data_IF_846709657945
#
_entry.id   IF_846709657945
#
_cell.length_a   1.000
_cell.length_b   1.000
_cell.length_c   1.000
_cell.angle_alpha   90.00
_cell.angle_beta   90.00
_cell.angle_gamma   90.00
#
_symmetry.space_group_name_H-M   'P 1'
#
loop_
_entity.id
_entity.type
_entity.pdbx_description
1 polymer ?
#
# COMPACT_ATOMS: atom_id res chain seq x y z
N UNK A 1 56.42 29.43 27.92
CA UNK A 1 55.89 29.46 26.87
C UNK A 1 54.40 28.15 26.61
N UNK A 2 53.60 28.25 27.15
CA UNK A 2 52.15 27.21 27.54
C UNK A 2 51.33 26.99 25.96
N UNK A 3 51.80 26.13 25.50
CA UNK A 3 51.43 25.45 24.77
C UNK A 3 49.65 24.95 25.03
N UNK A 4 48.85 26.07 24.63
CA UNK A 4 47.13 25.34 24.13
C UNK A 4 46.98 24.33 23.36
N UNK A 5 46.63 23.11 23.67
CA UNK A 5 46.14 22.33 22.53
C UNK A 5 45.05 22.19 22.59
N UNK A 6 44.47 22.31 21.51
CA UNK A 6 43.27 22.55 20.99
C UNK A 6 42.63 20.97 20.71
N UNK A 7 41.47 20.24 21.49
CA UNK A 7 40.92 19.41 21.05
C UNK A 7 39.83 19.55 20.36
N UNK A 8 39.86 19.05 19.13
CA UNK A 8 38.88 19.41 18.06
C UNK A 8 38.12 18.33 17.91
N UNK A 9 36.95 18.20 19.17
CA UNK A 9 35.46 17.08 18.87
C UNK A 9 35.15 16.77 18.31
N UNK A 10 35.41 15.50 17.04
CA UNK A 10 34.48 15.71 16.33
C UNK A 10 32.94 15.23 16.51
N UNK A 11 32.22 15.59 16.76
CA UNK A 11 30.68 15.64 17.01
C UNK A 11 30.15 14.44 15.57
N UNK A 12 30.16 13.20 15.80
CA UNK A 12 29.28 12.08 14.82
C UNK A 12 28.01 12.61 14.85
N UNK A 13 27.46 13.49 13.69
CA UNK A 13 25.74 13.41 13.53
C UNK A 13 25.37 12.05 13.32
N UNK A 14 24.68 11.10 14.43
CA UNK A 14 23.74 9.97 14.26
C UNK A 14 22.93 10.15 13.43
N UNK A 15 22.75 10.17 12.13
CA UNK A 15 21.60 10.71 11.76
C UNK A 15 20.43 9.43 12.24
N UNK A 16 19.33 9.68 12.91
CA UNK A 16 18.31 8.97 12.59
C UNK A 16 17.91 8.19 11.41
N UNK A 17 17.39 6.97 11.39
CA UNK A 17 16.55 6.37 9.65
C UNK A 17 15.46 6.92 10.02
N UNK A 18 15.37 8.01 8.71
CA UNK A 18 14.25 8.33 8.37
C UNK A 18 13.37 7.71 7.28
N UNK A 19 12.45 6.59 8.40
CA UNK A 19 11.73 5.36 7.83
C UNK A 19 11.10 6.35 6.71
N UNK A 20 11.17 6.29 5.49
CA UNK A 20 10.57 6.34 4.14
C UNK A 20 10.36 5.58 3.44
N UNK A 21 9.57 5.17 2.90
CA UNK A 21 8.51 3.99 1.91
C UNK A 21 9.80 3.44 0.97
N UNK A 22 9.98 2.42 0.64
CA UNK A 22 11.00 1.83 -0.19
C UNK A 22 10.55 2.80 -1.90
N UNK A 23 11.23 2.87 -2.56
CA UNK A 23 11.94 3.66 -3.77
C UNK A 23 12.14 3.23 -5.51
N UNK A 24 11.91 3.61 -5.74
CA UNK A 24 12.49 2.63 -7.34
C UNK A 24 13.53 2.74 -7.53
N UNK A 25 13.62 1.65 -7.98
CA UNK A 25 14.77 0.57 -8.24
C UNK A 25 14.84 -0.38 -6.78
N UNK A 26 14.54 -0.19 -5.99
CA UNK A 26 14.53 -0.78 -4.48
C UNK A 26 13.81 -2.61 -5.27
N UNK A 27 14.08 -3.57 -4.23
CA UNK A 27 13.40 -4.62 -4.77
C UNK A 27 12.41 -4.74 -3.64
N UNK A 28 11.27 -5.01 -4.50
CA UNK A 28 9.99 -5.08 -3.39
C UNK A 28 9.93 -6.71 -2.58
N UNK A 29 9.87 -6.48 -1.42
CA UNK A 29 9.80 -7.74 -0.27
C UNK A 29 8.38 -7.99 -0.74
N UNK A 30 8.93 -9.87 -0.89
CA UNK A 30 7.94 -10.45 -1.46
C UNK A 30 7.20 -10.83 0.11
N UNK A 31 5.84 -11.18 -0.53
CA UNK A 31 4.61 -11.98 0.81
C UNK A 31 3.64 -12.40 0.26
N UNK A 32 2.98 -13.04 1.44
CA UNK A 32 1.44 -13.82 1.35
C UNK A 32 0.91 -13.47 2.28
N UNK A 33 -0.29 -13.31 1.92
CA UNK A 33 -1.36 -12.66 3.06
C UNK A 33 -2.93 -13.43 2.93
N UNK A 34 -3.57 -13.70 3.47
CA UNK A 34 -5.01 -14.08 3.75
C UNK A 34 -5.12 -12.79 2.86
N UNK A 35 -6.71 -12.65 1.86
CA UNK A 35 -6.91 -11.87 1.19
C UNK A 35 -8.49 -12.24 0.68
N UNK A 36 -8.88 -11.33 0.29
CA UNK A 36 -10.27 -11.90 -0.01
C UNK A 36 -11.17 -10.91 -1.87
N UNK A 37 -11.60 -11.76 -2.23
CA UNK A 37 -12.32 -11.22 -3.62
C UNK A 37 -13.39 -11.87 -3.41
N UNK A 38 -14.38 -10.75 -3.51
CA UNK A 38 -15.60 -11.37 -3.32
C UNK A 38 -16.47 -11.90 -2.50
N UNK A 39 -15.95 -11.55 -1.40
CA UNK A 39 -16.47 -12.00 -0.08
C UNK A 39 -15.97 -13.07 0.01
N UNK A 40 -14.72 -13.97 -0.79
CA UNK A 40 -14.31 -15.12 -0.66
C UNK A 40 -12.53 -15.26 -0.21
N UNK A 41 -12.26 -15.53 0.72
CA UNK A 41 -11.01 -16.02 1.09
C UNK A 41 -10.09 -16.60 0.36
N UNK A 42 -9.10 -16.72 0.71
CA UNK A 42 -7.83 -17.15 -0.26
C UNK A 42 -6.35 -16.45 0.07
N UNK A 43 -5.22 -17.09 -0.02
CA UNK A 43 -4.13 -16.81 -0.17
C UNK A 43 -3.26 -16.30 -1.16
N UNK A 44 -3.17 -14.45 -0.86
CA UNK A 44 -2.52 -14.16 -1.90
C UNK A 44 -0.67 -14.30 -1.79
N UNK A 45 -0.25 -14.36 -2.90
CA UNK A 45 1.29 -14.67 -3.32
C UNK A 45 1.75 -13.68 -3.93
N UNK A 46 2.71 -12.29 -3.56
CA UNK A 46 3.00 -11.30 -4.62
C UNK A 46 3.73 -11.85 -5.84
N UNK A 47 4.60 -13.36 -5.18
CA UNK A 47 5.71 -13.80 -6.37
C UNK A 47 4.84 -14.53 -7.51
N UNK A 48 3.76 -15.13 -7.12
CA UNK A 48 2.64 -15.83 -8.35
C UNK A 48 1.88 -14.90 -8.84
N UNK A 49 1.69 -13.86 -8.52
CA UNK A 49 1.25 -12.34 -9.17
C UNK A 49 2.17 -11.67 -10.00
N UNK A 50 3.13 -11.63 -9.99
CA UNK A 50 4.41 -10.71 -10.62
C UNK A 50 4.28 -11.90 -11.71
N UNK A 51 4.72 -13.11 -11.69
CA UNK A 51 4.34 -14.26 -12.93
C UNK A 51 3.65 -14.29 -14.49
N UNK A 52 2.56 -13.43 -13.27
CA UNK A 52 1.81 -13.10 -14.58
C UNK A 52 1.68 -11.72 -15.40
N UNK A 53 1.91 -10.54 -14.51
CA UNK A 53 2.47 -9.19 -15.22
C UNK A 53 2.48 -8.08 -13.97
N UNK A 54 2.62 -6.66 -14.03
CA UNK A 54 3.22 -6.26 -12.94
C UNK A 54 2.27 -6.12 -11.93
N UNK A 55 2.24 -5.59 -11.11
CA UNK A 55 1.33 -5.81 -9.62
C UNK A 55 1.50 -4.59 -9.29
N UNK A 56 0.13 -3.61 -9.20
CA UNK A 56 -0.40 -2.91 -7.91
C UNK A 56 -0.33 -3.22 -6.66
N UNK A 57 0.23 -2.79 -5.82
CA UNK A 57 0.19 -3.09 -4.20
C UNK A 57 -0.20 -1.81 -3.95
N UNK A 58 -1.38 -1.86 -3.69
CA UNK A 58 -2.03 -0.03 -2.62
C UNK A 58 -2.22 -0.38 -1.29
N UNK A 59 -1.44 -0.09 -0.32
CA UNK A 59 -1.55 0.18 1.70
C UNK A 59 -2.51 1.57 1.78
N UNK A 60 -3.56 1.17 2.55
CA UNK A 60 -4.52 2.59 3.00
C UNK A 60 -4.84 1.91 4.17
N UNK A 61 -5.60 2.91 5.18
CA UNK A 61 -5.15 2.91 6.26
C UNK A 61 -6.51 2.21 6.99
N UNK A 62 -7.96 2.21 6.79
CA UNK A 62 -8.56 1.27 6.63
C UNK A 62 -9.92 1.16 5.65
N UNK A 63 -10.34 0.05 5.48
CA UNK A 63 -11.63 0.01 4.78
C UNK A 63 -13.02 0.53 5.63
N UNK A 64 -14.02 1.33 4.93
CA UNK A 64 -14.60 1.75 5.37
C UNK A 64 -14.43 3.46 5.87
N UNK A 65 -14.02 3.89 5.43
CA UNK A 65 -13.74 5.02 5.48
C UNK A 65 -13.16 5.96 4.07
N UNK A 66 -14.06 7.14 3.81
CA UNK A 66 -13.93 7.91 3.21
C UNK A 66 -12.71 7.94 2.39
N UNK A 67 -11.96 8.43 2.36
CA UNK A 67 -10.21 7.94 1.25
C UNK A 67 -10.42 6.58 0.94
N UNK A 68 -10.75 5.77 1.98
CA UNK A 68 -9.87 4.15 1.21
C UNK A 68 -10.77 3.58 0.44
N UNK A 69 -12.42 4.19 0.36
CA UNK A 69 -13.99 3.93 -0.23
C UNK A 69 -13.49 4.56 -1.70
N UNK A 70 -13.51 5.78 -1.71
CA UNK A 70 -13.01 6.59 -3.53
C UNK A 70 -11.92 6.06 -3.69
N UNK A 71 -10.71 5.26 -2.61
CA UNK A 71 -9.55 4.91 -4.08
C UNK A 71 -10.01 3.68 -4.16
N UNK A 72 -10.59 2.38 -3.89
CA UNK A 72 -11.65 1.23 -3.85
C UNK A 72 -12.21 1.44 -4.94
N UNK A 73 -13.14 2.16 -4.88
CA UNK A 73 -14.28 2.52 -5.91
C UNK A 73 -13.52 2.76 -7.36
N UNK A 74 -12.42 3.78 -6.97
CA UNK A 74 -11.97 3.88 -8.24
C UNK A 74 -11.13 2.96 -9.39
N UNK A 75 -10.17 2.44 -8.35
CA UNK A 75 -9.81 0.66 -8.65
C UNK A 75 -10.92 -0.18 -9.33
N UNK A 76 -11.92 -0.18 -8.41
CA UNK A 76 -12.96 -1.15 -9.14
C UNK A 76 -13.05 -0.31 -10.59
N UNK A 77 -13.65 0.70 -10.67
CA UNK A 77 -14.23 1.59 -11.72
C UNK A 77 -13.06 1.17 -12.93
N UNK A 78 -11.61 1.62 -12.72
CA UNK A 78 -10.76 1.17 -13.72
C UNK A 78 -10.37 -0.32 -13.67
N UNK A 79 -10.50 -0.98 -13.24
CA UNK A 79 -10.31 -2.47 -13.14
C UNK A 79 -10.49 -3.25 -14.51
N UNK A 80 -10.82 -3.02 -15.63
CA UNK A 80 -10.69 -3.33 -17.17
C UNK A 80 -9.33 -2.46 -17.68
N UNK A 81 -9.38 -1.45 -17.34
CA UNK A 81 -7.77 -0.86 -17.75
C UNK A 81 -6.71 -1.61 -17.47
N UNK A 82 -6.62 -1.62 -16.40
CA UNK A 82 -5.53 -2.61 -15.67
C UNK A 82 -5.34 -4.15 -15.92
N UNK A 83 -6.20 -4.76 -16.13
CA UNK A 83 -6.39 -6.18 -16.60
C UNK A 83 -6.14 -5.99 -18.48
N UNK A 84 -6.10 -5.06 -19.15
CA UNK A 84 -5.46 -4.77 -20.27
C UNK A 84 -4.62 -4.31 -20.33
N UNK A 85 -3.85 -4.16 -19.36
CA UNK A 85 -2.47 -3.38 -19.41
C UNK A 85 -1.86 -4.89 -18.57
N UNK A 86 -2.40 -5.65 -18.63
CA UNK A 86 -1.87 -7.00 -17.71
C UNK A 86 -1.25 -6.81 -16.50
N UNK A 87 -1.83 -5.97 -15.40
CA UNK A 87 -1.23 -5.55 -14.46
C UNK A 87 -2.78 -6.39 -13.36
N UNK A 88 -2.25 -6.85 -11.95
CA UNK A 88 -2.76 -7.33 -11.19
C UNK A 88 -2.87 -5.70 -9.83
N UNK A 89 -4.14 -5.94 -9.42
CA UNK A 89 -4.16 -5.22 -8.06
C UNK A 89 -4.49 -5.66 -7.02
N UNK A 90 -3.57 -5.27 -5.67
CA UNK A 90 -3.96 -6.29 -4.37
C UNK A 90 -4.10 -4.77 -3.58
N UNK A 91 -5.00 -4.81 -2.89
CA UNK A 91 -5.09 -3.76 -1.48
C UNK A 91 -4.88 -4.43 0.07
N UNK A 92 -3.84 -3.57 0.70
CA UNK A 92 -3.35 -4.33 2.03
C UNK A 92 -3.36 -3.00 3.19
N UNK A 93 -4.21 -3.70 4.08
CA UNK A 93 -4.76 -2.78 5.04
C UNK A 93 -4.68 -3.99 6.50
N UNK A 94 -4.51 -3.07 7.59
CA UNK A 94 -4.10 -3.48 8.96
C UNK A 94 -5.72 -4.43 9.45
N UNK A 95 -6.56 -4.04 8.40
CA UNK A 95 -8.23 -4.47 8.47
C UNK A 95 -8.05 -6.48 9.17
N UNK A 96 -9.12 -6.68 9.78
CA UNK A 96 -9.20 -8.22 9.47
C UNK A 96 -9.84 -8.85 8.38
N UNK A 97 -9.26 -10.26 8.31
CA UNK A 97 -9.97 -10.64 7.18
C UNK A 97 -11.56 -10.86 7.11
N UNK A 98 -11.99 -10.73 7.81
CA UNK A 98 -13.82 -10.69 8.07
C UNK A 98 -14.27 -9.66 7.59
N UNK A 99 -13.67 -8.03 8.05
CA UNK A 99 -14.27 -7.09 7.62
C UNK A 99 -13.50 -6.63 5.90
N UNK A 100 -12.65 -7.17 5.69
CA UNK A 100 -12.16 -7.66 4.07
C UNK A 100 -12.87 -8.33 3.79
N UNK A 101 -13.79 -9.24 3.99
CA UNK A 101 -14.33 -10.09 3.02
C UNK A 101 -15.96 -9.10 2.78
N UNK A 102 -16.30 -8.22 3.94
CA UNK A 102 -17.19 -7.23 3.08
C UNK A 102 -17.27 -6.76 2.40
N UNK A 103 -16.03 -5.68 2.93
CA UNK A 103 -15.44 -4.92 1.54
C UNK A 103 -15.22 -4.95 0.73
N UNK A 104 -14.39 -6.50 -0.03
CA UNK A 104 -14.16 -7.12 -0.82
C UNK A 104 -15.46 -7.07 -1.94
N UNK A 105 -16.43 -7.81 -1.18
CA UNK A 105 -18.03 -7.97 -2.16
C UNK A 105 -18.85 -6.72 -2.18
N UNK A 106 -18.59 -5.51 -1.27
CA UNK A 106 -19.45 -4.26 -1.34
C UNK A 106 -19.41 -3.67 -2.92
N UNK A 107 -20.58 -3.77 -3.57
CA UNK A 107 -21.09 -3.14 -4.44
C UNK A 107 -20.53 -1.45 -4.99
N UNK A 108 -20.62 -0.76 -3.68
CA UNK A 108 -20.34 0.67 -3.66
C UNK A 108 -18.79 0.99 -3.90
N UNK A 109 -17.86 -0.75 -3.58
CA UNK A 109 -16.44 -0.31 -2.81
C UNK A 109 -15.59 -1.28 -4.03
N UNK A 110 -15.08 -2.24 -3.72
CA UNK A 110 -14.09 -3.17 -4.31
C UNK A 110 -15.26 -3.71 -5.63
N UNK A 111 -16.23 -3.80 -5.36
CA UNK A 111 -17.06 -4.40 -6.96
C UNK A 111 -17.27 -6.31 -6.55
N UNK A 112 -16.42 -6.72 -5.98
CA UNK A 112 -15.71 -7.79 -6.26
C UNK A 112 -14.96 -8.52 -7.50
N UNK A 113 -14.36 -6.74 -7.80
CA UNK A 113 -12.88 -7.03 -9.19
C UNK A 113 -12.10 -6.89 -9.08
N UNK A 114 -11.57 -6.58 -7.69
CA UNK A 114 -9.99 -7.30 -7.09
C UNK A 114 -9.72 -7.56 -5.78
N UNK A 115 -8.96 -8.25 -5.40
CA UNK A 115 -8.68 -8.60 -4.22
C UNK A 115 -8.22 -7.51 -2.87
N UNK A 116 -8.51 -7.81 -1.45
CA UNK A 116 -8.09 -7.10 -0.85
C UNK A 116 -7.17 -8.03 0.47
N UNK A 117 -6.19 -7.73 0.94
CA UNK A 117 -5.68 -8.81 1.96
C UNK A 117 -5.69 -7.67 3.71
N UNK A 118 -5.50 -8.84 4.34
CA UNK A 118 -5.07 -8.57 5.48
C UNK A 118 -3.73 -8.50 6.19
N UNK A 119 -3.25 -7.56 6.74
CA UNK A 119 -1.71 -7.10 7.55
C UNK A 119 -2.11 -7.33 8.54
N UNK A 120 -2.90 -7.59 9.35
CA UNK A 120 -2.77 -7.74 11.04
C UNK A 120 -1.80 -7.47 11.76
N UNK A 121 -0.87 -6.40 12.37
CA UNK A 121 0.22 -6.30 13.05
C UNK A 121 1.57 -5.70 11.93
N UNK A 122 0.75 -5.38 10.36
CA UNK A 122 1.76 -4.47 9.92
C UNK A 122 3.12 -4.82 9.59
N UNK A 123 3.20 -6.72 9.32
CA UNK A 123 4.25 -7.11 8.99
C UNK A 123 4.64 -6.90 7.61
N UNK A 124 3.50 -6.53 6.52
CA UNK A 124 4.00 -7.00 4.92
C UNK A 124 4.13 -5.32 5.19
N UNK A 125 3.63 -3.81 5.38
CA UNK A 125 3.66 -2.77 5.64
C UNK A 125 4.90 -2.08 6.36
N UNK A 126 5.48 -2.75 7.57
CA UNK A 126 6.91 -2.83 7.73
C UNK A 126 8.25 -2.82 7.04
N UNK A 127 7.85 -4.26 5.98
CA UNK A 127 8.78 -4.89 4.93
C UNK A 127 8.66 -3.56 4.07
N UNK A 128 7.83 -2.91 3.54
CA UNK A 128 8.05 -1.85 2.78
C UNK A 128 8.45 -0.52 2.95
N UNK A 129 8.77 0.02 4.37
CA UNK A 129 8.91 0.88 5.42
C UNK A 129 8.10 1.74 5.51
N UNK A 130 6.62 1.26 5.93
CA UNK A 130 5.55 1.89 5.75
C UNK A 130 5.54 2.14 7.09
N UNK A 131 5.16 2.84 7.78
CA UNK A 131 4.91 3.81 9.04
C UNK A 131 3.13 3.41 9.29
N UNK A 132 3.04 2.91 10.92
CA UNK A 132 1.74 2.91 11.32
C UNK A 132 1.44 3.69 12.06
N UNK A 133 0.08 4.97 12.06
CA UNK A 133 -0.28 5.44 12.64
C UNK A 133 -1.03 4.66 14.15
N UNK A 134 -0.62 4.80 14.96
CA UNK A 134 -1.71 4.39 16.31
C UNK A 134 -3.25 4.82 15.87
N UNK A 135 -4.16 3.99 15.98
CA UNK A 135 -5.76 4.15 15.91
C UNK A 135 -6.03 4.98 17.32
N UNK A 136 -6.94 5.88 16.97
CA UNK A 136 -7.68 6.51 18.10
C UNK A 136 -8.76 5.11 18.74
N UNK A 137 -8.80 5.04 19.97
CA UNK A 137 -10.18 4.08 20.87
C UNK A 137 -11.31 5.04 20.64
N UNK A 138 -12.17 4.38 20.10
CA UNK A 138 -13.73 4.56 20.31
C UNK A 138 -13.65 5.29 18.50
N UNK A 139 -13.03 5.28 17.70
CA UNK A 139 -12.61 5.86 16.20
C UNK A 139 -13.67 4.63 15.50
N UNK A 140 -14.67 5.34 14.29
CA UNK A 140 -15.86 4.28 14.17
C UNK A 140 -15.65 4.61 12.37
N UNK A 141 -15.80 3.49 11.86
CA UNK A 141 -16.13 4.29 10.42
C UNK A 141 -17.34 4.46 9.74
N UNK A 142 -17.41 4.77 8.39
CA UNK A 142 -18.51 5.09 8.28
C UNK A 142 -19.80 4.58 8.38
N UNK A 143 -19.55 3.48 8.91
CA UNK A 143 -20.87 2.86 9.19
C UNK A 143 -21.21 2.61 10.44
N UNK A 144 -20.38 3.08 11.31
CA UNK A 144 -20.66 3.48 12.35
C UNK A 144 -20.09 2.31 13.75
N UNK A 145 -19.15 1.16 12.98
CA UNK A 145 -18.35 -0.04 13.62
C UNK A 145 -16.95 1.06 13.79
N UNK A 146 -16.56 0.03 15.30
CA UNK A 146 -15.10 0.34 15.58
C UNK A 146 -13.98 0.37 14.63
N UNK A 147 -13.22 0.80 14.37
CA UNK A 147 -11.78 0.88 13.82
C UNK A 147 -10.76 0.27 15.14
N UNK A 148 -10.53 -0.80 15.77
CA UNK A 148 -10.03 -1.31 16.76
C UNK A 148 -8.29 -1.84 15.84
N UNK A 149 -7.64 -1.20 14.99
CA UNK A 149 -6.06 -1.21 14.80
C UNK A 149 -5.43 0.16 13.97
N UNK A 150 -3.94 -0.25 14.26
CA UNK A 150 -3.63 0.90 13.05
C UNK A 150 -3.45 0.98 11.63
N UNK A 151 -3.08 2.60 11.93
CA UNK A 151 -3.51 2.81 10.45
C UNK A 151 -2.12 3.08 9.82
N UNK A 152 -1.97 1.81 8.39
CA UNK A 152 -1.13 2.00 7.51
C UNK A 152 -1.22 3.35 6.45
N UNK A 153 0.21 3.76 6.59
CA UNK A 153 0.38 5.21 5.83
C UNK A 153 -0.29 4.52 4.44
N UNK A 154 -1.17 5.85 3.58
CA UNK A 154 -1.37 5.52 2.05
C UNK A 154 -0.18 6.18 1.29
N UNK A 155 0.47 4.15 0.53
CA UNK A 155 1.26 4.53 -0.72
C UNK A 155 0.70 3.35 -1.19
N UNK A 156 0.85 3.72 -2.67
CA UNK A 156 0.63 2.49 -4.01
C UNK A 156 2.22 2.38 -4.48
N UNK A 157 2.25 0.96 -4.93
CA UNK A 157 3.43 0.53 -5.76
C UNK A 157 3.31 0.08 -6.55
N UNK A 158 3.92 0.45 -7.48
CA UNK A 158 3.65 -0.38 -9.25
C UNK A 158 5.44 -1.52 -9.26
N UNK A 159 4.55 -2.72 -9.27
CA UNK A 159 6.37 -3.26 -8.67
C UNK A 159 6.03 -4.60 -10.79
N UNK A 160 7.26 -4.22 -10.97
CA UNK A 160 7.50 -5.34 -12.01
C UNK A 160 7.78 -6.80 -11.94
N UNK A 161 7.43 -7.45 -13.12
CA UNK A 161 7.93 -8.81 -12.97
C UNK A 161 9.14 -9.45 -12.59
N UNK A 162 10.27 -8.58 -12.44
CA UNK A 162 11.55 -8.43 -11.99
C UNK A 162 11.51 -8.39 -10.25
N UNK A 163 10.34 -7.94 -9.90
CA UNK A 163 10.18 -7.93 -8.37
C UNK A 163 10.74 -6.22 -7.95
N UNK A 164 11.17 -5.39 -9.18
CA UNK A 164 11.65 -3.97 -9.23
C UNK A 164 10.08 -2.84 -8.89
N UNK A 165 10.32 -2.27 -7.52
CA UNK A 165 9.64 -1.23 -7.63
C UNK A 165 9.93 -0.07 -8.93
N UNK A 166 8.83 0.03 -9.61
CA UNK A 166 8.88 1.10 -11.06
C UNK A 166 8.12 2.04 -10.33
N UNK A 167 7.47 2.17 -9.63
CA UNK A 167 6.78 3.53 -8.82
C UNK A 167 6.59 3.25 -7.44
N UNK A 168 6.69 4.54 -6.62
CA UNK A 168 6.30 4.47 -5.10
C UNK A 168 5.08 5.76 -5.31
N UNK A 169 3.77 5.71 -5.22
CA UNK A 169 2.84 6.63 -4.85
C UNK A 169 2.73 7.50 -3.85
N UNK A 170 3.04 8.52 -3.04
CA UNK A 170 2.82 8.45 -1.49
C UNK A 170 1.56 9.94 -1.41
N UNK A 171 0.26 9.98 -0.50
CA UNK A 171 -0.55 10.55 -0.29
C UNK A 171 0.29 12.13 0.82
N UNK A 172 1.48 11.81 1.21
CA UNK A 172 2.18 12.10 1.73
C UNK A 172 3.13 13.44 1.64
N UNK A 173 4.20 12.07 0.70
CA UNK A 173 4.86 13.19 0.40
C UNK A 173 4.56 13.65 -1.26
N UNK A 174 3.46 12.79 -1.76
CA UNK A 174 3.39 13.82 -3.67
C UNK A 174 2.54 14.61 -3.14
N UNK A 175 1.75 14.55 -1.92
CA UNK A 175 0.66 15.71 -2.04
C UNK A 175 -0.56 14.92 -2.65
N UNK A 176 -1.03 13.59 -2.90
CA UNK A 176 -1.74 13.68 -4.08
C UNK A 176 -3.49 13.04 -3.71
N UNK A 177 -4.10 12.94 -3.80
CA UNK A 177 -5.72 11.99 -3.09
C UNK A 177 -5.50 10.83 -3.67
N UNK A 178 -6.68 10.02 -3.22
CA UNK A 178 -6.47 8.38 -3.29
C UNK A 178 -7.10 8.43 -4.29
N UNK A 179 -7.84 9.12 -5.24
CA UNK A 179 -8.60 8.83 -6.72
C UNK A 179 -7.09 8.94 -7.35
N UNK A 180 -6.21 9.40 -7.55
CA UNK A 180 -4.89 10.68 -7.65
C UNK A 180 -3.60 9.00 -7.90
N UNK A 181 -3.67 8.54 -6.77
CA UNK A 181 -3.35 6.90 -6.59
C UNK A 181 -3.36 6.04 -7.92
N UNK A 182 -4.97 5.74 -8.04
CA UNK A 182 -5.14 4.81 -9.03
C UNK A 182 -5.17 5.42 -10.44
N UNK A 183 -5.28 6.96 -10.74
CA UNK A 183 -4.88 7.00 -12.13
C UNK A 183 -3.47 7.18 -12.79
N UNK A 184 -2.79 7.59 -11.48
CA UNK A 184 -1.28 7.45 -11.56
C UNK A 184 -0.96 6.30 -11.46
N UNK A 185 -1.36 5.31 -11.28
CA UNK A 185 -0.56 3.64 -11.37
C UNK A 185 -1.12 3.30 -12.55
N UNK A 186 -2.35 3.49 -12.91
CA UNK A 186 -2.83 3.18 -14.81
C UNK A 186 -1.91 3.33 -15.19
N UNK A 187 -1.20 4.98 -15.60
CA UNK A 187 -0.44 5.09 -16.42
C UNK A 187 0.38 4.94 -16.58
N UNK A 188 0.67 4.49 -15.56
CA UNK A 188 2.56 3.55 -15.54
C UNK A 188 2.10 2.36 -15.76
N UNK A 189 1.30 1.33 -15.48
CA UNK A 189 1.25 0.36 -15.89
C UNK A 189 0.81 0.13 -17.53
N UNK A 190 -0.17 0.95 -17.90
CA UNK A 190 -0.55 0.94 -19.34
C UNK A 190 1.46 1.67 -20.36
N UNK A 191 1.79 2.20 -19.90
CA UNK A 191 3.48 2.60 -20.31
C UNK A 191 3.99 1.78 -20.65
N UNK A 192 4.10 0.48 -19.35
CA UNK A 192 4.46 -0.66 -19.43
C UNK A 192 4.14 -2.32 -20.05
N UNK A 193 2.58 -1.90 -20.52
CA UNK A 193 2.28 -2.54 -21.57
C UNK A 193 2.19 -2.22 -22.72
N UNK A 194 2.83 -1.11 -23.24
CA UNK A 194 3.62 -0.49 -24.49
C UNK A 194 4.92 -0.67 -24.96
N UNK A 195 5.14 -0.68 -24.24
CA UNK A 195 6.80 -1.57 -24.97
C UNK A 195 6.91 -3.30 -25.46
#
# INVERSE_FOLDING_TARGET
>A
MKKLSLSLTLFALLGLPIWAALKVDDTAPDFSARASLAGKEFNFSLKKALKKGPVVVYFYPSAYTKGCDLEAHTFAQEKEKFDAAGATIIGVSADSIERLNAFSADPEYCAGKFPVASDEGGKIAKSYDLTANAGKPGMKDVRGVEIGHDFIERVTFVIGKDHKIISTLSSKEDKISPDQHVEKALEIVQKLASK
#
